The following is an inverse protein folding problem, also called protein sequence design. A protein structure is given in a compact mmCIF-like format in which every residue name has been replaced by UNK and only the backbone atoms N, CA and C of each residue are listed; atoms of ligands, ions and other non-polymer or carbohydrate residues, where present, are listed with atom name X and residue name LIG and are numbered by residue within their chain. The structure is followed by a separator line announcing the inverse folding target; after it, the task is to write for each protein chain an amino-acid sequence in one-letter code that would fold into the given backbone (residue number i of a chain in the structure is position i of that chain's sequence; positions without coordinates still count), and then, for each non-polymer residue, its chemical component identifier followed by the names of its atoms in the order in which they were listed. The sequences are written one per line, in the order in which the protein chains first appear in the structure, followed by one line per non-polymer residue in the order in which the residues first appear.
data_IF_944039078101
#
_entry.id   IF_944039078101
#
_cell.length_a   1.000
_cell.length_b   1.000
_cell.length_c   1.000
_cell.angle_alpha   90.00
_cell.angle_beta   90.00
_cell.angle_gamma   90.00
#
_symmetry.space_group_name_H-M   'P 1'
#
loop_
_entity.id
_entity.type
_entity.pdbx_description
1 polymer ?
#
# COMPACT_ATOMS: atom_id res chain seq x y z
N UNK A 1 -2.79 1.56 -16.52
CA UNK A 1 -1.44 2.42 -16.06
C UNK A 1 -0.04 1.55 -15.77
N UNK A 2 0.65 2.18 -16.23
CA UNK A 2 2.11 1.38 -16.66
C UNK A 2 2.95 1.66 -15.29
N UNK A 3 3.68 0.68 -14.93
CA UNK A 3 5.08 0.77 -13.95
C UNK A 3 5.22 2.40 -13.56
N UNK A 4 5.76 3.03 -15.12
CA UNK A 4 6.85 3.76 -15.34
C UNK A 4 5.85 5.29 -14.87
N UNK A 5 4.47 4.89 -14.94
CA UNK A 5 3.99 6.18 -14.22
C UNK A 5 3.72 6.68 -12.92
N UNK A 6 3.78 5.19 -12.26
CA UNK A 6 3.86 5.25 -10.74
C UNK A 6 5.44 6.04 -10.45
N UNK A 7 6.34 5.21 -11.23
CA UNK A 7 7.73 5.96 -10.76
C UNK A 7 8.05 6.87 -10.93
N UNK A 8 7.80 7.31 -11.94
CA UNK A 8 7.41 8.94 -12.19
C UNK A 8 6.58 10.16 -11.55
N UNK A 9 5.43 9.62 -11.05
CA UNK A 9 4.91 10.31 -9.69
C UNK A 9 5.37 10.12 -8.55
N UNK A 10 5.88 8.98 -8.00
CA UNK A 10 7.42 9.50 -6.77
C UNK A 10 8.02 10.19 -7.28
N UNK A 11 8.85 10.23 -8.56
CA UNK A 11 9.94 10.96 -8.63
C UNK A 11 9.45 12.97 -8.26
N UNK A 12 8.12 13.18 -8.80
CA UNK A 12 7.65 14.15 -8.94
C UNK A 12 6.67 14.50 -7.20
N UNK A 13 6.50 13.62 -6.41
CA UNK A 13 5.96 13.78 -5.16
C UNK A 13 6.85 13.59 -4.27
N UNK A 14 6.85 14.41 -2.88
CA UNK A 14 7.84 14.05 -1.88
C UNK A 14 6.90 13.30 -0.87
N UNK A 15 6.95 11.97 -0.64
CA UNK A 15 6.68 11.13 0.58
C UNK A 15 7.41 11.75 1.64
N UNK A 16 7.04 11.07 2.57
CA UNK A 16 7.44 11.84 4.06
C UNK A 16 7.10 9.93 4.42
N UNK A 17 7.97 9.18 5.37
CA UNK A 17 8.01 8.13 6.09
C UNK A 17 6.65 7.71 6.99
N UNK A 18 5.71 8.37 6.95
CA UNK A 18 4.39 7.94 7.11
C UNK A 18 3.90 7.72 6.18
N UNK A 19 4.35 8.20 5.44
CA UNK A 19 3.28 8.06 4.09
C UNK A 19 3.91 6.42 3.57
N UNK A 20 5.07 6.56 3.63
CA UNK A 20 5.54 4.97 3.05
C UNK A 20 4.70 3.77 4.47
N UNK A 21 4.46 4.12 5.75
CA UNK A 21 3.80 3.21 5.93
C UNK A 21 2.63 3.26 5.79
N UNK A 22 1.75 4.72 5.29
CA UNK A 22 0.09 3.65 5.47
C UNK A 22 0.59 3.05 3.50
N UNK A 23 1.52 3.18 2.28
CA UNK A 23 1.99 2.43 1.64
C UNK A 23 2.01 1.00 2.16
N UNK A 24 2.83 0.21 2.95
CA UNK A 24 2.75 -0.44 3.29
C UNK A 24 1.76 -1.30 3.76
N UNK A 25 1.20 -0.39 4.83
CA UNK A 25 -0.11 -1.46 5.26
C UNK A 25 -1.30 -1.74 4.31
N UNK A 26 -1.34 -0.75 3.11
CA UNK A 26 -1.97 -1.26 2.18
C UNK A 26 -1.93 -2.29 1.59
N UNK A 27 -0.43 -2.18 1.14
CA UNK A 27 0.16 -3.58 0.73
C UNK A 27 -0.06 -4.81 1.48
N UNK A 28 0.09 -4.75 2.74
CA UNK A 28 -0.89 -6.04 3.63
C UNK A 28 -1.56 -6.26 3.65
N UNK A 29 -2.54 -5.07 3.65
CA UNK A 29 -4.06 -5.47 3.31
C UNK A 29 -4.67 -6.05 1.87
N UNK A 30 -3.73 -5.80 1.16
CA UNK A 30 -3.92 -6.40 -0.16
C UNK A 30 -3.86 -7.46 -0.36
N UNK A 31 -2.60 -8.15 0.33
CA UNK A 31 -1.84 -9.27 0.60
C UNK A 31 -3.18 -10.25 1.45
N UNK A 32 -3.31 -9.44 2.30
CA UNK A 32 -4.89 -10.28 3.35
C UNK A 32 -6.01 -10.39 2.81
N UNK A 33 -6.13 -9.90 1.74
CA UNK A 33 -7.43 -9.21 0.59
C UNK A 33 -8.41 -8.95 1.29
N UNK A 34 -8.10 -7.84 2.53
CA UNK A 34 -8.56 -6.90 3.43
C UNK A 34 -9.36 -5.34 3.12
N UNK A 35 -7.97 -5.15 1.57
CA UNK A 35 -8.46 -4.03 1.06
C UNK A 35 -9.22 -3.77 -0.33
N UNK A 36 -9.83 -2.41 -0.23
CA UNK A 36 -11.71 -2.89 -0.33
C UNK A 36 -11.59 -1.32 -1.40
N UNK A 37 -10.02 -1.18 -2.26
CA UNK A 37 -9.90 -0.34 -3.76
C UNK A 37 -10.08 -0.89 -4.55
N UNK A 38 -10.57 -0.34 -5.95
CA UNK A 38 -10.78 -1.18 -7.10
C UNK A 38 -9.78 -2.12 -7.70
N UNK A 39 -9.98 -2.97 -8.12
CA UNK A 39 -8.98 -4.54 -8.89
C UNK A 39 -7.70 -3.19 -10.01
N UNK A 40 -8.21 -1.99 -9.84
CA UNK A 40 -6.75 -1.39 -10.84
C UNK A 40 -6.19 -0.48 -9.95
N UNK A 41 -6.63 -0.10 -9.09
CA UNK A 41 -6.58 0.87 -7.73
C UNK A 41 -5.43 -0.04 -7.00
N UNK A 42 -5.95 -1.05 -6.91
CA UNK A 42 -4.68 -2.25 -6.20
C UNK A 42 -3.81 -1.92 -6.80
N UNK A 43 -3.87 -2.52 -7.85
CA UNK A 43 -2.43 -2.95 -9.26
C UNK A 43 -1.47 -1.25 -8.98
N UNK A 44 -1.80 -0.22 -8.96
CA UNK A 44 -1.54 0.77 -8.68
C UNK A 44 -1.01 0.98 -7.82
N UNK A 45 -1.32 0.55 -6.30
CA UNK A 45 -1.22 0.79 -5.14
C UNK A 45 0.27 -0.08 -4.73
N UNK A 46 0.17 -1.62 -5.03
CA UNK A 46 1.16 -2.48 -5.30
C UNK A 46 2.50 -1.68 -6.16
N UNK A 47 2.28 -1.07 -7.48
CA UNK A 47 3.17 -0.40 -7.94
C UNK A 47 3.69 0.40 -6.99
N UNK A 48 3.10 1.42 -6.58
CA UNK A 48 3.42 2.21 -5.52
C UNK A 48 4.05 1.55 -4.68
N UNK A 49 4.10 1.10 -3.96
CA UNK A 49 4.84 -0.09 -3.14
C UNK A 49 5.72 -0.24 -3.77
N UNK A 50 5.80 -1.05 -5.03
CA UNK A 50 7.23 -1.42 -6.00
C UNK A 50 8.42 -0.50 -5.53
N UNK A 51 7.50 0.56 -5.66
CA UNK A 51 8.43 1.96 -6.59
C UNK A 51 9.30 2.66 -4.88
N UNK A 52 9.01 2.04 -3.96
CA UNK A 52 9.45 2.75 -2.01
C UNK A 52 9.52 1.81 -1.81
N UNK A 53 9.52 0.18 -1.94
CA UNK A 53 10.28 -0.73 -0.33
C UNK A 53 11.38 -0.57 -0.56
N UNK A 54 12.23 -0.21 -0.85
CA UNK A 54 13.48 0.25 -0.03
C UNK A 54 14.06 1.26 0.84
N UNK A 55 12.44 1.97 1.16
CA UNK A 55 12.59 3.15 2.28
C UNK A 55 12.12 2.97 3.45
N UNK A 56 12.14 2.98 4.25
CA UNK A 56 12.21 2.68 5.96
C UNK A 56 10.74 3.66 5.88
N UNK A 57 9.75 3.26 6.69
CA UNK A 57 8.20 4.40 7.22
C UNK A 57 9.46 4.52 8.88
N UNK A 58 8.21 5.13 9.25
CA UNK A 58 8.39 5.99 10.73
C UNK A 58 8.12 4.72 11.51
N UNK A 59 7.26 3.81 10.95
CA UNK A 59 6.86 2.65 11.89
C UNK A 59 7.45 1.09 11.04
N UNK A 60 7.24 1.10 10.15
CA UNK A 60 7.47 -0.09 9.68
C UNK A 60 8.45 0.06 8.30
N UNK A 61 9.75 -0.84 8.89
CA UNK A 61 10.84 -0.93 7.76
C UNK A 61 11.13 -2.03 7.27
N UNK A 62 12.18 -2.87 7.40
CA UNK A 62 13.05 -3.58 6.44
C UNK A 62 12.29 -4.90 6.95
N UNK A 63 11.95 -5.12 7.61
CA UNK A 63 11.08 -6.35 8.34
C UNK A 63 9.97 -6.89 7.74
N UNK A 64 8.86 -5.87 7.70
CA UNK A 64 7.88 -5.66 6.97
C UNK A 64 8.01 -6.27 5.54
N UNK A 65 9.19 -5.58 5.11
CA UNK A 65 9.56 -5.33 3.71
C UNK A 65 9.91 -6.90 3.02
N UNK A 66 10.49 -7.87 3.70
CA UNK A 66 11.06 -9.13 3.65
C UNK A 66 9.55 -9.99 3.65
N UNK A 67 8.95 -9.71 4.77
CA UNK A 67 7.53 -10.70 4.37
C UNK A 67 6.52 -10.70 3.59
N UNK A 68 6.52 -9.20 2.90
CA UNK A 68 5.89 -8.95 1.71
C UNK A 68 6.45 -9.42 0.51
N UNK A 69 7.58 -9.33 0.16
CA UNK A 69 8.48 -10.47 -0.66
C UNK A 69 8.22 -11.87 -0.70
N UNK A 70 8.45 -12.55 0.66
CA UNK A 70 7.91 -13.74 1.18
C UNK A 70 6.39 -14.25 0.88
N UNK A 71 5.51 -13.39 1.03
CA UNK A 71 4.08 -13.81 1.17
C UNK A 71 3.63 -13.86 -0.82
N UNK A 72 4.75 -12.64 -1.43
CA UNK A 72 4.18 -12.57 -3.14
C UNK A 72 4.97 -14.24 -3.68
N UNK A 73 5.81 -14.53 -3.30
CA UNK A 73 6.28 -15.72 -3.95
C UNK A 73 5.97 -17.19 -3.30
N UNK A 74 5.63 -17.61 -2.08
CA UNK A 74 4.98 -18.28 -1.47
C UNK A 74 3.90 -18.53 -0.74
N UNK A 75 3.03 -19.88 -0.98
CA UNK A 75 2.09 -19.90 -0.48
C UNK A 75 1.57 -21.22 0.51
N UNK A 76 1.39 -20.60 1.57
CA UNK A 76 1.45 -21.15 2.67
C UNK A 76 0.46 -20.66 4.01
N UNK A 77 -0.53 -21.50 4.78
CA UNK A 77 -1.35 -20.76 5.77
C UNK A 77 -0.54 -20.44 7.09
N UNK A 78 0.27 -20.72 7.22
CA UNK A 78 2.01 -20.12 8.18
C UNK A 78 1.67 -18.66 7.72
N UNK A 79 1.91 -18.57 6.65
CA UNK A 79 2.39 -17.28 6.01
C UNK A 79 0.97 -16.27 6.01
N UNK A 80 -0.19 -16.87 5.90
CA UNK A 80 -0.92 -16.05 5.72
C UNK A 80 -1.58 -15.46 7.03
N UNK A 81 -1.57 -16.59 8.18
CA UNK A 81 -1.43 -16.11 9.23
C UNK A 81 -1.07 -15.08 9.76
N UNK A 82 0.27 -14.90 9.39
CA UNK A 82 1.44 -14.28 9.46
C UNK A 82 1.56 -13.10 9.12
N UNK A 83 0.54 -12.57 7.98
CA UNK A 83 -0.11 -11.69 6.88
C UNK A 83 -0.74 -10.96 7.82
N UNK A 84 -1.95 -11.53 8.63
CA UNK A 84 -3.27 -11.12 9.23
C UNK A 84 -2.79 -10.51 10.02
N UNK A 85 -1.75 -11.41 10.67
CA UNK A 85 -0.96 -11.09 12.41
C UNK A 85 -0.28 -9.18 11.93
N UNK A 86 0.31 -9.44 11.19
CA UNK A 86 1.07 -8.30 10.85
C UNK A 86 0.14 -7.28 10.14
N UNK A 87 -0.54 -7.37 9.86
CA UNK A 87 -1.89 -6.59 8.83
C UNK A 87 -2.27 -5.95 10.33
N UNK A 88 -2.78 -6.38 10.98
CA UNK A 88 -3.74 -5.99 12.09
C UNK A 88 -2.70 -5.18 13.50
N UNK A 89 -1.81 -5.26 13.33
CA UNK A 89 -0.70 -4.38 14.11
C UNK A 89 -0.52 -3.34 13.39
N UNK A 90 -0.40 -3.23 12.34
CA UNK A 90 0.13 -2.27 11.66
C UNK A 90 -1.34 -1.60 11.70
N UNK A 91 -2.37 -1.50 10.99
CA UNK A 91 -3.66 -1.11 11.48
C UNK A 91 -3.64 -0.28 13.08
N UNK A 92 -3.26 -1.14 13.88
CA UNK A 92 -3.52 -0.65 15.26
C UNK A 92 -2.27 0.64 15.32
N UNK A 93 -1.21 0.69 14.82
CA UNK A 93 0.28 1.41 15.03
C UNK A 93 -0.32 2.74 13.80
N UNK A 94 -1.61 2.52 12.47
CA UNK A 94 -1.66 3.71 11.99
C UNK A 94 -3.00 4.18 11.82
N UNK A 95 -3.13 5.59 12.65
CA UNK A 95 -4.11 5.90 13.37
C UNK A 95 -5.02 5.84 11.98
N UNK A 96 -6.65 6.06 11.75
CA UNK A 96 -7.57 6.35 11.17
C UNK A 96 -7.34 7.73 10.24
N UNK A 97 -6.93 8.88 11.04
CA UNK A 97 -6.60 10.21 10.49
C UNK A 97 -5.55 10.26 9.73
N UNK A 98 -4.13 8.88 9.78
CA UNK A 98 -3.32 9.15 9.22
C UNK A 98 -3.68 8.24 7.72
N UNK A 99 -4.58 7.18 7.72
CA UNK A 99 -4.47 6.70 6.41
C UNK A 99 -5.87 7.35 5.07
N UNK A 100 -6.56 7.73 6.03
CA UNK A 100 -7.71 9.40 5.65
C UNK A 100 -6.90 10.25 4.76
N UNK A 101 -5.73 10.77 5.33
CA UNK A 101 -4.93 12.26 4.91
C UNK A 101 -4.30 10.94 3.71
N UNK A 102 -3.75 10.25 4.22
CA UNK A 102 -2.74 9.61 2.75
C UNK A 102 -3.70 9.80 1.62
N UNK A 103 -4.86 9.29 1.85
CA UNK A 103 -5.54 8.78 0.88
C UNK A 103 -6.31 9.64 0.38
N UNK A 104 -6.15 10.92 0.76
CA UNK A 104 -7.05 11.74 0.17
C UNK A 104 -6.14 12.98 -0.84
N UNK A 105 -4.70 12.40 -0.31
CA UNK A 105 -3.18 13.10 -1.06
C UNK A 105 -3.06 12.56 -2.00
N UNK A 106 -3.29 11.36 -2.14
CA UNK A 106 -2.85 10.67 -3.71
C UNK A 106 -3.81 10.48 -4.29
N UNK A 107 -5.29 10.89 -3.84
CA UNK A 107 -6.30 10.93 -4.98
C UNK A 107 -5.96 12.41 -5.12
N UNK A 108 -5.90 13.79 -4.55
CA UNK A 108 -5.91 15.52 -4.96
C UNK A 108 -4.80 15.45 -5.65
N UNK A 109 -3.61 14.30 -5.64
CA UNK A 109 -2.47 14.37 -6.64
C UNK A 109 -2.33 13.75 -7.68
N UNK A 110 -3.38 13.14 -8.11
CA UNK A 110 -3.86 12.41 -9.50
C UNK A 110 -3.17 10.75 -9.80
N UNK A 111 -3.12 10.10 -8.59
CA UNK A 111 -2.03 8.82 -8.69
C UNK A 111 -3.26 7.99 -9.34
N UNK A 112 -4.32 8.07 -9.12
CA UNK A 112 -5.05 6.87 -9.84
C UNK A 112 -6.02 8.13 -11.06
N UNK A 113 -5.87 9.21 -11.51
CA UNK A 113 -6.31 10.01 -12.22
C UNK A 113 -6.23 9.27 -13.70
N UNK A 114 -7.59 9.27 -14.66
CA UNK A 114 -7.81 8.28 -15.85
C UNK A 114 -8.34 6.74 -15.38
N UNK A 115 -8.13 6.04 -14.19
CA UNK A 115 -8.72 5.25 -13.86
C UNK A 115 -10.21 5.42 -13.86
N UNK A 116 -11.11 4.91 -14.76
CA UNK A 116 -12.71 5.44 -14.67
C UNK A 116 -13.35 4.63 -12.66
N UNK A 117 -13.57 5.51 -12.46
CA UNK A 117 -14.21 5.40 -10.90
C UNK A 117 -15.69 4.41 -11.39
N UNK A 118 -15.01 2.85 -10.88
CA UNK A 118 -15.55 2.24 -10.07
C UNK A 118 -16.33 2.45 -8.93
N UNK A 119 -17.16 3.03 -8.53
CA UNK A 119 -17.69 3.95 -6.88
C UNK A 119 -18.13 2.65 -6.69
N UNK A 120 -17.62 2.11 -5.68
CA UNK A 120 -18.00 1.53 -4.81
C UNK A 120 -18.86 2.04 -3.68
N UNK A 121 -20.36 1.38 -4.27
CA UNK A 121 -21.82 1.97 -3.59
C UNK A 121 -21.36 0.55 -2.28
N UNK A 122 -21.62 1.56 -1.12
CA UNK A 122 -22.30 0.24 -0.15
C UNK A 122 -22.26 1.79 1.22
#
# INVERSE_FOLDING_TARGET
MSAAHVARWVQTHALTASDIDCITTVMLKILDRKCKMGGVEKIVMAQLYDAVRSLDGERFGGDYHRLIASARTAAGEELKNHIYEQRVLAETMLSRPVMKAFKAMIREQGLFAGLAEEEEAA
#
